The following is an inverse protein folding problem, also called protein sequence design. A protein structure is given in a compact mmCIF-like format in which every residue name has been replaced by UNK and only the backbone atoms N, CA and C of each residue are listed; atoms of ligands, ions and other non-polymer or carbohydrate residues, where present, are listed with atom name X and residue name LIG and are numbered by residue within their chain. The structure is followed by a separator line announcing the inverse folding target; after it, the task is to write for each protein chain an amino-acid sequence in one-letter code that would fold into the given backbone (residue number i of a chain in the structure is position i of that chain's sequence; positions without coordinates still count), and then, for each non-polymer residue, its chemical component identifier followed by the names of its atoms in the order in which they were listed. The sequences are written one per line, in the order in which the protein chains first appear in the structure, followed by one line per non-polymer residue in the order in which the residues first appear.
data_IF_248716728882
#
_entry.id   IF_248716728882
#
_cell.length_a   1.000
_cell.length_b   1.000
_cell.length_c   1.000
_cell.angle_alpha   90.00
_cell.angle_beta   90.00
_cell.angle_gamma   90.00
#
_symmetry.space_group_name_H-M   'P 1'
#
loop_
_entity.id
_entity.type
_entity.pdbx_description
1 polymer ?
#
# COMPACT_ATOMS: atom_id res chain seq x y z
N UNK A 1 0.85 -6.68 4.61
CA UNK A 1 0.74 -7.33 3.06
C UNK A 1 0.15 -7.91 2.44
N UNK A 2 -1.07 -9.04 3.25
CA UNK A 2 -1.87 -8.99 2.59
C UNK A 2 -3.78 -8.11 2.39
N UNK A 3 -3.42 -7.35 2.60
CA UNK A 3 -4.23 -6.33 2.74
C UNK A 3 -5.18 -5.91 1.55
N UNK A 4 -4.54 -6.03 0.79
CA UNK A 4 -4.71 -5.45 -0.89
C UNK A 4 -5.60 -5.67 -1.32
N UNK A 5 -6.47 -6.77 -1.46
CA UNK A 5 -7.74 -7.61 -1.50
C UNK A 5 -8.84 -7.25 -0.92
N UNK A 6 -8.94 -6.84 0.35
CA UNK A 6 -9.73 -6.33 1.22
C UNK A 6 -10.21 -5.24 1.01
N UNK A 7 -8.93 -4.20 0.47
CA UNK A 7 -8.74 -2.75 -0.01
C UNK A 7 -9.85 -2.72 -1.67
N UNK A 8 -9.18 -3.81 -2.06
CA UNK A 8 -9.76 -3.85 -4.30
C UNK A 8 -11.34 -4.57 -3.71
N UNK A 9 -11.71 -5.25 -2.81
CA UNK A 9 -13.17 -5.26 -2.65
C UNK A 9 -13.95 -4.13 -2.13
N UNK A 10 -13.62 -3.78 -1.62
CA UNK A 10 -14.11 -2.63 -0.51
C UNK A 10 -14.21 -0.82 -1.11
N UNK A 11 -13.43 -0.95 -2.33
CA UNK A 11 -12.39 0.79 -2.64
C UNK A 11 -13.76 1.23 -2.90
N UNK A 12 -14.72 0.90 -3.59
CA UNK A 12 -16.60 1.66 -4.41
C UNK A 12 -16.80 2.03 -2.59
N UNK A 13 -17.04 1.37 -1.42
CA UNK A 13 -17.63 2.00 -0.64
C UNK A 13 -17.28 3.45 0.15
N UNK A 14 -17.73 3.75 1.05
CA UNK A 14 -17.97 4.73 1.48
C UNK A 14 -16.69 4.78 2.66
N UNK A 15 -15.52 5.81 2.71
CA UNK A 15 -14.66 6.04 3.49
C UNK A 15 -13.94 5.10 4.89
N UNK A 16 -15.46 5.77 5.50
CA UNK A 16 -15.34 4.52 7.18
C UNK A 16 -15.71 3.49 6.73
N UNK A 17 -16.37 2.82 5.70
CA UNK A 17 -16.73 1.56 6.03
C UNK A 17 -16.04 0.86 5.28
N UNK A 18 -15.18 0.60 4.54
CA UNK A 18 -13.83 0.47 3.86
C UNK A 18 -13.03 0.05 5.22
N UNK A 19 -12.89 1.58 5.77
CA UNK A 19 -11.46 1.20 6.64
C UNK A 19 -11.89 0.36 7.97
N UNK A 20 -13.08 0.45 7.90
CA UNK A 20 -13.84 -0.58 9.06
C UNK A 20 -13.49 -2.32 8.76
N UNK A 21 -13.63 -2.27 7.78
CA UNK A 21 -13.10 -3.61 7.33
C UNK A 21 -11.51 -3.99 6.92
N UNK A 22 -11.04 -3.14 6.50
CA UNK A 22 -9.50 -2.72 6.09
C UNK A 22 -9.03 -3.26 8.15
N UNK A 23 -9.67 -2.28 8.79
CA UNK A 23 -9.01 -2.67 10.36
C UNK A 23 -9.25 -4.39 11.00
N UNK A 24 -10.72 -4.81 10.56
CA UNK A 24 -11.15 -6.12 10.75
C UNK A 24 -10.19 -6.75 10.29
N UNK A 25 -9.66 -6.52 8.89
CA UNK A 25 -8.87 -7.76 8.55
C UNK A 25 -7.66 -7.62 9.11
N UNK A 26 -7.03 -6.39 9.77
CA UNK A 26 -5.75 -6.51 10.63
C UNK A 26 -5.76 -6.93 11.53
N UNK A 27 -6.87 -7.04 12.03
CA UNK A 27 -6.85 -7.45 13.20
C UNK A 27 -6.52 -9.13 13.07
N UNK A 28 -7.28 -9.44 12.43
CA UNK A 28 -6.73 -10.90 12.20
C UNK A 28 -5.56 -11.62 12.64
N UNK A 29 -4.68 -11.13 12.84
CA UNK A 29 -3.40 -11.28 12.92
C UNK A 29 -2.48 -10.33 13.87
N UNK A 30 -3.12 -8.64 13.65
CA UNK A 30 -2.08 -7.77 14.11
C UNK A 30 -2.73 -6.63 14.54
N UNK A 31 -3.29 -6.76 15.84
CA UNK A 31 -4.56 -6.13 16.60
C UNK A 31 -4.12 -5.18 16.79
N UNK A 32 -2.81 -4.45 16.94
CA UNK A 32 -2.35 -3.37 17.62
C UNK A 32 -3.21 -2.02 16.81
N UNK A 33 -3.40 -1.22 16.93
CA UNK A 33 -3.89 0.48 16.16
C UNK A 33 -3.19 0.78 15.58
N UNK A 34 -1.60 0.89 15.74
CA UNK A 34 -0.46 1.04 14.62
C UNK A 34 -0.75 0.08 13.43
N UNK A 35 -0.89 -1.09 13.35
CA UNK A 35 -0.87 -1.72 11.99
C UNK A 35 -1.92 -1.42 11.60
N UNK A 36 -3.66 -1.23 12.54
CA UNK A 36 -4.68 -1.42 11.68
C UNK A 36 -4.61 0.42 10.80
N UNK A 37 -4.02 1.45 11.60
CA UNK A 37 -4.27 2.81 10.93
C UNK A 37 -2.85 2.47 9.34
N UNK A 38 -1.65 1.88 9.74
CA UNK A 38 -1.28 1.05 8.56
C UNK A 38 -1.61 0.85 7.40
N UNK A 39 -2.11 -0.18 7.31
CA UNK A 39 -3.09 -0.35 6.49
C UNK A 39 -4.21 0.16 6.06
N UNK A 40 -4.90 0.82 6.87
CA UNK A 40 -6.06 2.28 6.60
C UNK A 40 -5.26 3.47 6.21
N UNK A 41 -4.19 3.65 6.24
CA UNK A 41 -2.67 4.43 4.88
C UNK A 41 -2.61 3.62 3.81
N UNK A 42 -2.62 2.52 4.06
CA UNK A 42 -2.29 1.84 2.62
C UNK A 42 -3.17 1.81 1.51
N UNK A 43 -4.74 1.83 2.43
CA UNK A 43 -5.90 1.47 1.93
C UNK A 43 -6.60 2.81 1.02
N UNK A 44 -6.19 4.29 1.87
CA UNK A 44 -6.38 5.69 1.31
C UNK A 44 -5.47 5.69 0.04
N UNK A 45 -4.39 5.18 -0.21
CA UNK A 45 -3.92 5.62 -1.35
C UNK A 45 -4.14 4.65 -2.41
N UNK A 46 -3.79 3.55 -2.23
CA UNK A 46 -4.86 2.65 -3.15
C UNK A 46 -6.11 2.60 -3.92
N UNK A 47 -6.71 2.84 -3.26
CA UNK A 47 -8.05 4.01 -3.17
C UNK A 47 -7.89 5.28 -4.36
N UNK A 48 -7.17 5.82 -4.44
CA UNK A 48 -7.36 6.92 -4.85
C UNK A 48 -6.20 6.93 -6.05
N UNK A 49 -5.41 5.28 -6.31
CA UNK A 49 -5.10 5.35 -7.33
C UNK A 49 -6.26 4.82 -8.59
N UNK A 50 -6.70 3.94 -7.45
CA UNK A 50 -7.93 2.94 -8.64
C UNK A 50 -8.53 4.25 -9.03
N UNK A 51 -9.19 5.17 -8.26
CA UNK A 51 -9.53 6.40 -8.98
C UNK A 51 -8.84 7.26 -10.23
N UNK A 52 -7.77 6.32 -10.74
CA UNK A 52 -6.64 7.12 -11.61
C UNK A 52 -6.07 8.52 -11.26
N UNK A 53 -5.45 8.34 -10.16
CA UNK A 53 -4.75 9.94 -9.77
C UNK A 53 -3.41 9.43 -9.86
N UNK A 54 -2.54 10.13 -10.34
CA UNK A 54 -1.12 9.99 -10.19
C UNK A 54 -0.53 9.62 -8.67
N UNK A 55 0.35 9.00 -8.81
CA UNK A 55 1.07 8.46 -7.27
C UNK A 55 1.07 9.46 -6.63
N UNK A 56 1.80 10.52 -6.97
CA UNK A 56 2.02 11.78 -6.00
C UNK A 56 0.34 12.29 -5.40
N UNK A 57 -0.40 12.07 -6.46
CA UNK A 57 -1.16 13.30 -6.38
C UNK A 57 -2.37 12.18 -5.23
N UNK A 58 -2.43 10.79 -5.65
CA UNK A 58 -2.75 9.61 -4.97
C UNK A 58 -2.68 9.94 -3.08
N UNK A 59 -1.00 9.83 -3.18
CA UNK A 59 -0.80 9.79 -1.86
C UNK A 59 -1.24 11.39 -1.41
N UNK A 60 -0.57 12.45 -1.90
CA UNK A 60 -1.30 13.66 -1.07
C UNK A 60 -2.52 13.93 -0.66
N UNK A 61 -3.43 13.22 -1.75
CA UNK A 61 -5.24 13.39 -1.60
C UNK A 61 -5.23 11.95 0.22
N UNK A 62 -4.97 11.21 0.07
CA UNK A 62 -4.57 10.38 0.89
C UNK A 62 -4.38 10.78 2.25
N UNK A 63 -3.28 11.29 2.30
CA UNK A 63 -2.67 12.04 3.37
C UNK A 63 -3.49 12.66 4.20
N UNK A 64 -4.26 13.95 3.44
CA UNK A 64 -4.93 14.94 3.87
C UNK A 64 -5.90 14.77 4.30
N UNK A 65 -6.67 13.92 3.79
CA UNK A 65 -7.17 13.19 3.99
C UNK A 65 -7.67 12.21 5.50
N UNK A 66 -6.32 11.87 5.21
CA UNK A 66 -5.87 10.68 7.36
C UNK A 66 -5.96 11.36 7.92
N UNK A 67 -5.98 12.92 7.98
CA UNK A 67 -5.64 13.77 9.26
C UNK A 67 -7.02 13.80 10.18
N UNK A 68 -7.75 13.92 9.21
CA UNK A 68 -8.95 14.21 9.95
C UNK A 68 -9.57 12.88 10.51
N UNK A 69 -9.48 11.50 9.99
CA UNK A 69 -9.38 10.10 10.43
C UNK A 69 -8.93 9.36 11.49
N UNK A 70 -8.18 9.78 11.73
CA UNK A 70 -7.31 9.37 13.01
C UNK A 70 -7.26 9.93 14.14
N UNK A 71 -8.24 10.83 14.51
CA UNK A 71 -8.32 11.80 15.84
C UNK A 71 -8.98 11.10 17.45
N UNK A 72 -9.54 10.16 17.15
CA UNK A 72 -9.56 9.59 18.26
C UNK A 72 -9.29 8.16 18.27
N UNK A 73 -9.24 7.86 19.75
CA UNK A 73 -8.68 6.54 19.87
C UNK A 73 -9.81 5.30 19.38
N UNK A 74 -8.64 4.24 19.53
CA UNK A 74 -7.59 4.06 20.05
C UNK A 74 -6.19 4.34 18.92
N UNK A 75 -6.92 5.01 17.84
CA UNK A 75 -5.41 5.33 17.18
C UNK A 75 -4.65 6.95 17.03
N UNK A 76 -5.23 7.91 17.77
CA UNK A 76 -4.83 9.22 18.29
C UNK A 76 -3.26 9.35 18.45
N UNK A 77 -3.21 8.54 19.48
CA UNK A 77 -1.54 7.89 19.66
C UNK A 77 -0.65 7.77 19.06
N UNK A 78 -1.07 7.13 17.96
CA UNK A 78 -0.07 6.27 17.52
C UNK A 78 0.08 7.40 16.04
N UNK A 79 -0.63 8.02 15.60
CA UNK A 79 -0.30 9.71 14.93
C UNK A 79 1.24 9.93 14.88
N UNK A 80 1.42 10.09 15.69
CA UNK A 80 3.13 10.28 16.29
C UNK A 80 3.82 9.51 15.11
N UNK A 81 3.95 8.19 15.14
CA UNK A 81 4.43 7.51 14.39
C UNK A 81 4.40 7.55 12.97
N UNK A 82 2.85 7.82 12.50
CA UNK A 82 3.14 8.47 11.17
C UNK A 82 3.32 9.69 10.58
N UNK A 83 3.87 10.66 11.45
CA UNK A 83 4.07 12.01 11.00
C UNK A 83 4.88 12.34 9.80
N UNK A 84 5.58 11.48 9.28
CA UNK A 84 6.57 11.73 7.78
C UNK A 84 5.35 11.32 7.16
N UNK A 85 4.63 10.17 6.83
CA UNK A 85 3.59 9.79 6.33
C UNK A 85 2.60 11.13 6.14
N UNK A 86 1.92 11.59 7.43
CA UNK A 86 1.05 12.36 7.16
C UNK A 86 1.76 13.55 6.45
N UNK A 87 2.99 14.30 7.30
CA UNK A 87 3.22 15.58 6.14
C UNK A 87 2.99 15.72 4.25
N UNK A 88 2.31 14.76 4.17
CA UNK A 88 2.43 14.67 2.86
C UNK A 88 3.76 14.89 1.65
N UNK A 89 5.21 15.22 2.66
CA UNK A 89 6.31 15.15 1.53
C UNK A 89 7.06 13.95 1.56
N UNK A 90 6.58 13.07 1.78
CA UNK A 90 7.63 11.41 1.71
C UNK A 90 8.65 11.48 0.59
N UNK A 91 8.38 12.50 -0.75
CA UNK A 91 9.32 11.98 -2.07
C UNK A 91 10.68 12.75 -1.79
N UNK A 92 10.74 13.60 -0.75
CA UNK A 92 11.96 14.73 -0.72
C UNK A 92 12.13 13.87 0.41
N UNK A 93 12.19 13.14 0.86
CA UNK A 93 13.24 12.51 1.78
C UNK A 93 14.03 11.03 1.52
N UNK A 94 15.54 11.75 1.78
CA UNK A 94 16.63 10.96 1.54
C UNK A 94 16.11 9.41 1.54
N UNK A 95 17.01 8.60 0.72
CA UNK A 95 17.27 7.49 0.27
C UNK A 95 17.55 6.69 2.14
N UNK A 96 18.50 7.08 2.15
CA UNK A 96 19.45 6.99 3.80
C UNK A 96 18.38 7.13 4.94
N UNK A 97 17.37 7.91 4.80
CA UNK A 97 16.76 7.87 6.13
C UNK A 97 15.42 7.02 6.07
N UNK A 98 15.04 6.58 4.75
CA UNK A 98 13.99 5.62 4.93
C UNK A 98 14.38 4.18 5.32
N UNK A 99 13.90 3.14 6.65
CA UNK A 99 14.31 2.36 6.55
C UNK A 99 13.53 1.17 6.44
N UNK A 100 13.71 0.31 6.51
CA UNK A 100 12.76 -1.02 5.65
C UNK A 100 13.14 -2.75 6.34
N UNK A 101 13.37 -2.48 8.11
CA UNK A 101 13.50 -3.46 8.54
C UNK A 101 12.47 -4.21 9.33
N UNK A 102 10.91 -4.57 8.15
CA UNK A 102 10.22 -4.96 8.41
C UNK A 102 9.26 -4.51 9.55
N UNK A 103 9.20 -3.55 10.73
CA UNK A 103 8.76 -2.31 11.20
C UNK A 103 7.45 -1.54 10.15
N UNK A 104 6.29 -2.37 10.89
CA UNK A 104 5.15 -1.58 9.81
C UNK A 104 5.06 -0.21 9.50
N UNK A 105 5.44 0.92 10.31
CA UNK A 105 5.62 1.91 9.94
C UNK A 105 6.56 2.50 8.72
N UNK A 106 7.56 1.81 9.12
CA UNK A 106 8.98 1.67 8.27
C UNK A 106 8.94 0.75 6.20
N UNK A 107 8.57 0.15 6.83
CA UNK A 107 7.58 -1.00 5.51
C UNK A 107 6.73 -0.27 4.82
N UNK A 108 6.13 0.42 5.51
CA UNK A 108 4.77 1.41 4.54
C UNK A 108 5.57 2.58 4.29
N UNK A 109 6.77 3.45 4.94
CA UNK A 109 7.22 3.99 4.02
C UNK A 109 7.98 3.81 3.39
N UNK A 110 8.91 2.97 3.56
CA UNK A 110 10.06 2.68 2.39
C UNK A 110 8.68 2.22 0.90
N UNK A 111 7.52 1.35 1.13
CA UNK A 111 6.88 1.14 -0.07
C UNK A 111 6.24 1.94 -0.89
N UNK A 112 5.83 3.13 0.01
CA UNK A 112 5.22 4.46 -0.58
C UNK A 112 6.30 5.27 -1.00
N UNK A 113 7.97 5.23 -0.52
CA UNK A 113 8.76 6.15 -0.67
C UNK A 113 9.14 5.55 -2.44
N UNK A 114 9.59 4.59 -2.31
CA UNK A 114 9.60 3.58 -3.45
C UNK A 114 8.45 4.26 -4.80
N UNK A 115 7.25 4.34 -4.79
CA UNK A 115 6.12 4.53 -5.70
C UNK A 115 6.47 5.47 -5.95
N UNK A 116 6.75 6.56 -4.70
CA UNK A 116 6.16 8.39 -5.41
C UNK A 116 7.87 8.90 -6.14
N UNK A 117 9.20 8.17 -5.23
CA UNK A 117 10.18 8.69 -6.38
C UNK A 117 10.79 7.44 -7.49
N UNK A 118 9.75 7.12 -8.01
CA UNK A 118 10.15 6.02 -9.73
C UNK A 118 8.61 6.29 -10.09
N UNK A 119 9.06 5.55 -11.50
CA UNK A 119 7.80 6.06 -12.64
C UNK A 119 7.27 5.16 -13.45
N UNK A 120 7.62 3.61 -13.10
CA UNK A 120 7.28 2.55 -13.53
C UNK A 120 6.99 1.22 -12.48
N UNK A 121 6.54 0.30 -12.88
CA UNK A 121 6.12 -1.00 -11.83
C UNK A 121 7.77 -1.56 -11.53
N UNK A 122 8.80 -1.45 -12.97
CA UNK A 122 9.84 -2.17 -12.31
C UNK A 122 10.69 -1.48 -11.54
N UNK A 123 11.09 -0.38 -11.70
CA UNK A 123 11.39 0.39 -10.62
C UNK A 123 11.01 0.71 -9.62
N UNK A 124 10.20 0.94 -9.50
CA UNK A 124 9.40 0.67 -8.07
C UNK A 124 9.72 -0.69 -7.53
N UNK A 125 9.64 -1.44 -7.89
CA UNK A 125 9.95 -2.45 -7.15
C UNK A 125 11.23 -3.41 -6.88
N UNK A 126 12.15 -2.88 -7.82
CA UNK A 126 13.62 -2.70 -7.24
C UNK A 126 14.61 -1.54 -6.55
N UNK A 127 13.76 -0.59 -6.77
CA UNK A 127 14.18 0.48 -5.36
C UNK A 127 13.85 0.14 -4.16
N UNK A 128 12.56 -0.46 -3.96
CA UNK A 128 11.92 -1.25 -2.41
C UNK A 128 13.01 -2.65 -2.45
N UNK A 129 13.49 -3.50 -3.64
CA UNK A 129 14.03 -4.59 -2.66
C UNK A 129 15.77 -3.99 -2.75
N UNK A 130 16.24 -2.87 -3.13
CA UNK A 130 17.52 -2.53 -2.78
C UNK A 130 17.50 -1.58 -1.41
N UNK A 131 17.06 -1.23 -0.98
CA UNK A 131 16.50 -1.09 0.41
C UNK A 131 17.05 -2.47 1.61
N UNK A 132 17.12 -3.12 1.31
CA UNK A 132 17.54 -3.91 2.33
C UNK A 132 16.90 -4.35 3.27
N UNK A 133 17.44 -4.92 4.32
CA UNK A 133 16.74 -5.52 5.62
C UNK A 133 15.63 -6.52 5.14
N UNK A 134 14.48 -6.24 5.31
CA UNK A 134 13.16 -6.91 5.39
C UNK A 134 12.53 -6.60 3.43
N UNK A 135 13.41 -6.78 2.79
CA UNK A 135 13.49 -6.54 1.33
C UNK A 135 12.25 -7.04 0.68
N UNK A 136 11.82 -8.30 1.20
CA UNK A 136 10.64 -8.75 0.08
C UNK A 136 9.40 -8.55 0.64
N UNK A 137 8.89 -8.57 1.93
CA UNK A 137 7.98 -7.61 2.82
C UNK A 137 7.57 -6.19 2.44
N UNK A 138 9.13 -5.01 2.01
CA UNK A 138 9.18 -3.82 1.83
C UNK A 138 8.44 -4.11 0.00
N UNK A 139 9.09 -4.88 -0.84
CA UNK A 139 9.02 -5.32 -2.36
C UNK A 139 7.72 -5.53 -2.46
N UNK A 140 6.88 -6.36 -1.64
CA UNK A 140 5.77 -7.23 -2.20
C UNK A 140 4.29 -6.08 -1.71
N UNK A 141 4.86 -4.82 -0.23
CA UNK A 141 3.72 -3.74 -0.41
C UNK A 141 4.18 -2.84 -0.97
N UNK A 142 5.10 -2.53 -1.88
CA UNK A 142 5.40 -1.79 -3.05
C UNK A 142 4.73 -2.05 -3.97
N UNK A 143 4.99 -3.49 -4.51
CA UNK A 143 4.61 -3.59 -5.80
C UNK A 143 3.00 -4.13 -6.09
N UNK A 144 2.19 -4.38 -4.85
CA UNK A 144 0.73 -4.19 -4.76
C UNK A 144 0.34 -2.69 -5.29
N UNK A 145 1.09 -1.45 -4.47
CA UNK A 145 0.68 -0.11 -5.41
C UNK A 145 1.07 0.06 -6.48
N UNK A 146 2.23 -0.12 -7.00
CA UNK A 146 2.79 -0.02 -8.25
C UNK A 146 1.58 -0.76 -9.27
N UNK A 147 1.54 -1.90 -9.04
CA UNK A 147 0.49 -2.86 -10.10
C UNK A 147 -1.01 -2.14 -9.98
N UNK A 148 -1.19 -1.29 -8.91
CA UNK A 148 -2.55 -0.54 -9.08
C UNK A 148 -2.66 0.77 -10.02
N UNK A 149 -1.18 1.00 -9.75
CA UNK A 149 -0.77 2.80 -10.50
C UNK A 149 -0.14 2.38 -12.03
N UNK A 150 -0.11 1.65 -12.28
CA UNK A 150 0.57 1.35 -13.50
C UNK A 150 0.43 0.10 -14.46
N UNK A 151 -0.80 -1.00 -13.91
CA UNK A 151 -1.75 -1.96 -14.42
C UNK A 151 -0.50 -3.34 -15.08
N UNK A 152 -1.23 -4.41 -14.99
CA UNK A 152 -0.37 -5.65 -15.31
C UNK A 152 0.64 -5.35 -16.49
N UNK A 153 0.33 -5.01 -17.60
CA UNK A 153 0.81 -5.01 -18.83
C UNK A 153 2.48 -3.71 -18.58
N UNK A 154 2.64 -3.31 -17.58
CA UNK A 154 3.61 -2.89 -16.87
C UNK A 154 4.56 -3.54 -16.16
N UNK A 155 4.04 -4.82 -15.62
CA UNK A 155 4.59 -6.03 -14.89
C UNK A 155 5.77 -6.19 -16.56
N UNK A 156 7.27 -6.30 -16.01
CA UNK A 156 8.26 -7.10 -16.96
C UNK A 156 7.37 -8.35 -16.70
N UNK A 157 7.42 -9.33 -17.96
CA UNK A 157 7.17 -10.67 -18.49
C UNK A 157 8.04 -11.50 -17.75
N UNK A 158 9.31 -11.30 -18.14
CA UNK A 158 10.16 -11.87 -17.30
C UNK A 158 9.96 -12.66 -15.58
N UNK A 159 9.43 -11.56 -15.25
CA UNK A 159 8.83 -11.48 -14.05
C UNK A 159 7.66 -12.21 -13.51
N UNK A 160 6.74 -12.54 -14.65
CA UNK A 160 5.88 -13.22 -14.26
C UNK A 160 5.63 -14.51 -15.02
N UNK A 161 6.45 -14.96 -16.03
CA UNK A 161 7.17 -16.38 -16.16
C UNK A 161 8.60 -17.27 -15.11
N UNK A 162 8.55 -16.09 -14.45
CA UNK A 162 9.33 -16.63 -13.03
C UNK A 162 8.41 -17.01 -12.20
N UNK A 163 7.25 -16.84 -11.65
CA UNK A 163 6.17 -17.16 -11.18
C UNK A 163 6.24 -18.48 -10.60
N UNK A 164 6.22 -19.12 -9.71
CA UNK A 164 5.77 -20.23 -9.43
C UNK A 164 4.51 -20.78 -9.71
N UNK A 165 3.86 -21.33 -9.88
CA UNK A 165 1.86 -21.57 -9.91
C UNK A 165 1.30 -20.15 -10.81
N UNK A 166 2.13 -19.50 -11.79
CA UNK A 166 1.57 -18.41 -12.77
C UNK A 166 -0.12 -18.51 -12.78
N UNK A 167 -0.25 -19.53 -13.52
CA UNK A 167 -1.40 -20.25 -13.79
C UNK A 167 -2.84 -19.85 -12.48
N UNK A 168 -2.01 -20.50 -11.29
CA UNK A 168 -3.06 -20.48 -10.37
C UNK A 168 -3.78 -18.76 -9.99
N UNK A 169 -2.12 -18.20 -9.89
CA UNK A 169 -2.39 -16.92 -9.47
C UNK A 169 -3.31 -16.01 -10.26
N UNK A 170 -3.37 -16.62 -11.58
CA UNK A 170 -3.86 -15.40 -12.79
C UNK A 170 -5.36 -16.19 -12.19
N UNK A 171 -5.52 -17.05 -12.47
CA UNK A 171 -7.41 -17.80 -12.30
C UNK A 171 -7.64 -16.73 -11.39
N UNK A 172 -6.91 -16.96 -9.52
CA UNK A 172 -7.50 -16.44 -8.56
C UNK A 172 -7.51 -15.00 -8.84
N UNK A 173 -6.89 -14.22 -9.25
CA UNK A 173 -7.06 -13.02 -9.67
C UNK A 173 -8.00 -12.64 -10.47
N UNK A 174 -8.54 -13.23 -11.67
CA UNK A 174 -9.72 -13.25 -12.05
C UNK A 174 -11.03 -13.88 -11.88
N UNK A 175 -11.07 -14.68 -10.67
CA UNK A 175 -12.12 -14.61 -10.28
C UNK A 175 -12.52 -13.47 -9.29
N UNK A 176 -11.35 -12.99 -8.65
CA UNK A 176 -11.74 -11.95 -7.76
C UNK A 176 -12.17 -10.54 -8.47
N UNK A 177 -12.01 -10.52 -9.13
CA UNK A 177 -11.81 -9.27 -10.50
C UNK A 177 -13.40 -9.68 -10.26
N UNK A 178 -14.26 -10.40 -10.56
CA UNK A 178 -15.19 -11.00 -11.69
C UNK A 178 -16.26 -10.71 -10.12
N UNK A 179 -15.71 -11.27 -8.65
CA UNK A 179 -16.88 -11.21 -7.58
C UNK A 179 -16.87 -9.32 -7.26
N UNK A 180 -15.36 -8.77 -7.30
CA UNK A 180 -15.54 -7.23 -6.68
C UNK A 180 -16.12 -6.27 -7.80
N UNK A 181 -16.25 -7.03 -9.13
CA UNK A 181 -17.31 -5.90 -9.92
C UNK A 181 -18.71 -5.89 -9.39
N UNK A 182 -19.20 -6.82 -9.07
CA UNK A 182 -21.15 -6.70 -8.61
C UNK A 182 -20.94 -5.67 -7.46
#
# INVERSE_FOLDING_TARGET
MRIMPIVLANCRWSIPLMLERVHEASRVTHAHPRSQMACGLYALVTRNLLFHRAPGAAYRYAMEGARNLYLQEPWRDERRNFGRLLRGTLAEVPEREIGSNGYVVNTLEAAMWSLLTTRNFRDCVLKAVNLGDDADTVAAVAGGLAGVAYGIEKIPPEWIDALARKDDLLDAATRFAAMASR
#
